data_IF_693845462245
#
_entry.id   IF_693845462245
#
_cell.length_a   1.000
_cell.length_b   1.000
_cell.length_c   1.000
_cell.angle_alpha   90.00
_cell.angle_beta   90.00
_cell.angle_gamma   90.00
#
_symmetry.space_group_name_H-M   'P 1'
#
loop_
_entity.id
_entity.type
_entity.pdbx_description
1 polymer ?
#
# COMPACT_ATOMS: atom_id res chain seq x y z
N UNK A 1 15.12 -33.66 27.40
CA UNK A 1 16.03 -32.87 26.23
C UNK A 1 14.90 -32.64 25.63
N UNK A 2 14.99 -31.23 26.09
CA UNK A 2 13.61 -30.31 24.97
C UNK A 2 14.41 -29.82 23.59
N UNK A 3 13.61 -30.39 22.27
CA UNK A 3 14.21 -29.73 21.40
C UNK A 3 14.19 -28.05 21.07
N UNK A 4 15.19 -27.31 20.95
CA UNK A 4 15.72 -26.34 20.81
C UNK A 4 15.00 -26.06 19.37
N UNK A 5 13.45 -25.30 19.41
CA UNK A 5 12.81 -24.44 17.77
C UNK A 5 14.61 -23.70 17.39
N UNK A 6 14.78 -23.99 16.70
CA UNK A 6 15.33 -22.57 15.89
C UNK A 6 14.17 -21.76 14.85
N UNK A 7 13.81 -20.71 15.79
CA UNK A 7 13.13 -20.27 15.21
C UNK A 7 13.83 -19.05 13.85
N UNK A 8 14.50 -19.42 12.68
CA UNK A 8 14.43 -18.62 11.68
C UNK A 8 13.58 -17.90 11.19
N UNK A 9 13.83 -16.20 12.15
CA UNK A 9 13.01 -15.11 11.56
C UNK A 9 14.44 -13.89 11.15
N UNK A 10 14.02 -14.32 9.20
CA UNK A 10 14.55 -13.48 8.33
C UNK A 10 13.78 -12.59 8.68
N UNK A 11 14.24 -11.02 8.79
CA UNK A 11 13.64 -9.73 8.28
C UNK A 11 12.77 -9.99 7.29
N UNK A 12 11.35 -10.13 7.06
CA UNK A 12 10.39 -9.79 5.93
C UNK A 12 10.75 -8.16 5.61
N UNK A 13 11.28 -8.24 4.92
CA UNK A 13 11.76 -6.73 4.56
C UNK A 13 10.40 -6.17 4.37
N UNK A 14 10.20 -4.97 4.76
CA UNK A 14 9.00 -4.13 4.14
C UNK A 14 8.89 -3.89 2.92
N UNK A 15 8.61 -4.99 2.16
CA UNK A 15 8.56 -5.19 0.69
C UNK A 15 7.23 -4.16 0.46
N UNK A 16 6.52 -2.95 0.76
CA UNK A 16 4.89 -2.89 0.86
C UNK A 16 4.39 -1.58 1.21
N UNK A 17 5.76 -1.17 2.05
CA UNK A 17 5.31 0.69 2.32
C UNK A 17 5.91 1.35 0.80
N UNK A 18 4.87 1.62 0.34
CA UNK A 18 4.76 3.06 -1.08
C UNK A 18 6.23 2.84 -1.16
N UNK A 19 6.65 2.72 -2.46
CA UNK A 19 7.87 3.62 -2.89
C UNK A 19 7.04 3.93 -3.93
N UNK A 20 5.77 4.55 -3.84
CA UNK A 20 5.42 5.03 -5.27
C UNK A 20 5.55 6.80 -5.50
N UNK A 21 6.17 7.79 -5.13
CA UNK A 21 6.71 8.47 -5.96
C UNK A 21 7.79 9.36 -5.62
N UNK A 22 8.53 8.94 -6.19
CA UNK A 22 9.79 9.68 -6.96
C UNK A 22 8.54 11.08 -8.18
N UNK A 23 8.88 11.71 -7.62
CA UNK A 23 8.11 13.26 -7.80
C UNK A 23 9.19 13.51 -8.75
N UNK A 24 8.84 13.40 -10.40
CA UNK A 24 9.65 14.15 -11.39
C UNK A 24 9.58 15.32 -11.14
N UNK A 25 10.71 16.25 -10.44
CA UNK A 25 10.29 17.69 -10.37
C UNK A 25 10.40 17.86 -11.77
N UNK A 26 9.30 19.16 -12.35
CA UNK A 26 9.43 19.09 -13.65
C UNK A 26 10.32 19.95 -13.51
N UNK A 27 11.55 20.46 -14.68
CA UNK A 27 12.57 21.32 -14.59
C UNK A 27 11.70 22.78 -15.09
N UNK A 28 12.32 23.41 -14.43
CA UNK A 28 11.46 24.94 -14.61
C UNK A 28 12.68 25.80 -15.48
N UNK A 29 12.04 26.14 -16.65
CA UNK A 29 12.52 26.61 -17.48
C UNK A 29 11.89 26.94 -19.12
N UNK A 30 11.07 27.93 -19.51
CA UNK A 30 10.18 29.42 -19.28
C UNK A 30 9.61 30.16 -20.03
N UNK A 31 9.05 30.99 -19.56
CA UNK A 31 8.04 32.09 -20.03
C UNK A 31 7.64 32.49 -21.05
N UNK A 32 6.48 32.84 -20.89
CA UNK A 32 5.79 34.15 -21.68
C UNK A 32 4.60 33.43 -22.76
N UNK A 33 3.53 33.60 -22.58
CA UNK A 33 2.15 33.86 -23.83
C UNK A 33 1.15 33.47 -22.77
N UNK A 34 0.11 34.66 -22.94
CA UNK A 34 -1.16 35.12 -22.38
C UNK A 34 -2.21 34.24 -23.16
N UNK A 35 -3.23 34.65 -22.07
CA UNK A 35 -5.07 34.02 -22.13
C UNK A 35 -5.37 33.27 -21.57
N UNK A 36 -6.75 34.13 -20.90
CA UNK A 36 -7.93 33.71 -19.97
C UNK A 36 -8.85 32.87 -20.49
N UNK A 37 -8.81 31.48 -20.07
CA UNK A 37 -10.02 31.05 -19.90
C UNK A 37 -10.52 30.17 -18.63
N UNK A 38 -11.86 30.49 -18.26
CA UNK A 38 -12.45 29.67 -16.98
C UNK A 38 -12.50 28.22 -17.28
N UNK A 39 -11.13 27.16 -17.50
CA UNK A 39 -11.63 26.02 -17.44
C UNK A 39 -10.82 25.10 -16.85
N UNK A 40 -10.57 25.01 -15.67
CA UNK A 40 -9.38 24.34 -14.75
C UNK A 40 -10.14 23.50 -13.75
N UNK A 41 -9.76 22.05 -14.27
CA UNK A 41 -10.26 21.06 -13.65
C UNK A 41 -10.04 19.86 -14.16
N UNK A 42 -10.31 19.24 -15.15
CA UNK A 42 -10.54 18.05 -15.98
C UNK A 42 -9.37 17.84 -17.01
N UNK A 43 -8.54 18.97 -17.17
CA UNK A 43 -7.39 18.33 -18.23
C UNK A 43 -6.25 18.11 -17.13
N UNK A 44 -5.78 18.81 -16.45
CA UNK A 44 -5.02 18.43 -15.66
C UNK A 44 -5.13 17.13 -15.13
N UNK A 45 -6.44 16.82 -14.77
CA UNK A 45 -6.34 15.21 -14.13
C UNK A 45 -6.52 14.30 -15.07
N UNK A 46 -6.83 14.96 -16.18
CA UNK A 46 -7.20 13.76 -17.49
C UNK A 46 -5.51 13.49 -17.93
N UNK A 47 -4.91 14.19 -17.91
CA UNK A 47 -3.27 14.20 -18.50
C UNK A 47 -2.64 13.42 -17.12
N UNK A 48 -2.61 13.66 -15.97
CA UNK A 48 -2.39 12.94 -15.49
C UNK A 48 -2.84 11.27 -15.17
N UNK A 49 -3.57 11.22 -15.85
CA UNK A 49 -4.27 9.56 -15.90
C UNK A 49 -3.49 9.18 -16.95
N UNK A 50 -3.45 9.98 -18.59
CA UNK A 50 -2.33 9.51 -19.36
C UNK A 50 -1.07 9.43 -19.39
N UNK A 51 -0.62 10.11 -18.22
CA UNK A 51 1.19 9.77 -17.71
C UNK A 51 0.98 8.44 -16.67
N UNK A 52 0.31 8.44 -16.55
CA UNK A 52 -0.16 7.12 -15.10
C UNK A 52 -0.41 5.79 -15.35
N UNK A 53 -1.11 5.92 -16.83
CA UNK A 53 -2.04 4.52 -17.35
C UNK A 53 -0.45 3.60 -17.83
N UNK A 54 0.22 4.27 -18.44
CA UNK A 54 1.61 3.56 -19.07
C UNK A 54 2.63 2.93 -17.95
N UNK A 55 2.52 3.45 -16.57
CA UNK A 55 3.57 3.29 -15.65
C UNK A 55 2.95 2.07 -14.75
N UNK A 56 3.66 1.11 -14.16
CA UNK A 56 3.50 -0.40 -13.79
C UNK A 56 2.85 -0.18 -12.21
N UNK A 57 1.95 -0.81 -11.78
CA UNK A 57 1.47 -0.52 -10.32
C UNK A 57 1.96 -1.47 -9.60
N UNK A 58 2.16 -1.81 -7.98
CA UNK A 58 2.19 -2.78 -7.39
C UNK A 58 1.69 -4.34 -7.79
N UNK A 59 2.39 -4.59 -7.68
CA UNK A 59 1.56 -6.39 -7.34
C UNK A 59 0.79 -7.36 -6.42
N UNK A 60 1.35 -6.37 -5.28
CA UNK A 60 0.68 -6.88 -3.54
C UNK A 60 0.26 -5.66 -2.88
N UNK A 61 -0.85 -6.07 -2.53
CA UNK A 61 -1.38 -5.29 -1.64
C UNK A 61 -2.01 -5.59 -0.07
N UNK A 62 -1.49 -5.44 0.78
CA UNK A 62 -1.75 -5.96 2.28
C UNK A 62 -2.84 -5.10 2.58
N UNK A 63 -4.25 -6.40 2.66
CA UNK A 63 -5.47 -6.21 3.27
C UNK A 63 -5.80 -6.20 4.90
N UNK A 64 -6.40 -5.40 5.11
CA UNK A 64 -6.71 -5.52 6.80
C UNK A 64 -7.50 -7.30 6.54
N UNK A 65 -7.27 -7.45 8.20
CA UNK A 65 -8.24 -8.42 8.24
C UNK A 65 -9.62 -8.04 8.55
N UNK A 66 -10.52 -9.10 7.81
CA UNK A 66 -11.95 -8.88 7.61
C UNK A 66 -11.93 -7.98 6.59
N UNK A 67 -11.35 -7.65 5.57
CA UNK A 67 -11.40 -7.26 4.26
C UNK A 67 -12.52 -7.54 3.66
N UNK A 68 -13.53 -6.46 3.24
CA UNK A 68 -14.99 -6.59 2.92
C UNK A 68 -15.44 -5.70 2.33
N UNK A 69 -16.54 -5.23 0.98
CA UNK A 69 -17.35 -4.03 0.38
C UNK A 69 -17.37 -3.31 1.75
N UNK A 70 -17.27 -2.46 1.34
CA UNK A 70 -17.81 -0.93 2.73
C UNK A 70 -16.69 -0.85 3.34
N UNK A 71 -15.46 -1.63 3.41
CA UNK A 71 -14.48 -1.54 4.27
C UNK A 71 -13.34 -0.17 3.84
N UNK A 72 -12.98 0.75 5.10
CA UNK A 72 -11.97 1.62 4.50
C UNK A 72 -11.20 1.52 5.52
N UNK A 73 -9.79 2.10 4.85
CA UNK A 73 -8.96 2.45 6.19
C UNK A 73 -8.18 3.90 5.43
N UNK A 74 -7.70 4.35 6.52
CA UNK A 74 -6.40 5.73 6.26
C UNK A 74 -4.93 5.27 7.12
N UNK A 75 -4.01 5.37 6.49
CA UNK A 75 -2.60 5.50 6.88
C UNK A 75 -1.99 6.80 6.10
N UNK A 76 -1.15 7.27 7.28
CA UNK A 76 -0.04 8.31 6.94
C UNK A 76 1.07 7.62 6.67
N UNK A 77 2.11 7.83 5.97
CA UNK A 77 3.10 7.35 5.70
C UNK A 77 4.21 8.66 5.01
N UNK A 78 5.34 9.00 6.15
CA UNK A 78 6.05 10.45 5.83
C UNK A 78 5.46 11.13 5.61
N UNK A 79 3.98 11.34 6.71
CA UNK A 79 3.11 12.94 6.29
C UNK A 79 2.20 12.73 5.45
N UNK A 80 2.05 11.86 4.48
CA UNK A 80 1.41 12.14 3.58
C UNK A 80 0.37 10.72 3.74
N UNK A 81 -0.87 11.43 3.80
CA UNK A 81 -2.16 10.63 3.93
C UNK A 81 -2.30 9.76 2.69
N UNK A 82 -3.29 8.45 3.17
CA UNK A 82 -3.81 7.38 1.88
C UNK A 82 -5.03 6.89 2.50
N UNK A 83 -6.16 7.09 1.54
CA UNK A 83 -7.25 6.66 1.90
C UNK A 83 -7.35 5.33 0.88
N UNK A 84 -7.57 4.28 0.90
CA UNK A 84 -8.14 3.17 0.65
C UNK A 84 -9.25 2.80 1.30
N UNK A 85 -9.79 1.98 0.14
CA UNK A 85 -11.45 1.30 -0.22
C UNK A 85 -11.68 0.03 -0.61
N UNK A 86 -12.19 -1.05 -0.08
CA UNK A 86 -13.16 -1.73 -0.85
C UNK A 86 -14.48 -1.39 -0.98
N UNK A 87 -14.32 -1.40 -2.44
CA UNK A 87 -15.97 -0.95 -3.06
C UNK A 87 -16.60 -1.48 -4.14
N UNK A 88 -15.78 -2.86 -4.20
CA UNK A 88 -16.95 -3.74 -4.83
C UNK A 88 -16.27 -5.25 -4.88
N UNK A 89 -16.79 -6.50 -5.27
CA UNK A 89 -16.61 -7.73 -5.43
C UNK A 89 -16.14 -7.82 -6.85
N UNK A 90 -15.18 -8.86 -7.73
CA UNK A 90 -15.52 -9.55 -8.59
C UNK A 90 -15.00 -11.09 -9.21
N UNK A 91 -15.56 -11.79 -9.30
CA UNK A 91 -15.18 -13.29 -9.47
C UNK A 91 -14.46 -13.74 -7.95
N UNK A 92 -15.00 -13.11 -6.77
CA UNK A 92 -14.46 -13.68 -5.32
C UNK A 92 -13.22 -12.42 -5.07
N UNK A 93 -12.71 -11.55 -5.74
CA UNK A 93 -11.96 -10.93 -5.36
C UNK A 93 -12.40 -9.25 -5.53
N UNK A 94 -11.58 -8.69 -4.42
CA UNK A 94 -12.00 -7.21 -4.18
C UNK A 94 -11.38 -6.45 -4.89
N UNK A 95 -12.45 -5.35 -5.43
CA UNK A 95 -12.37 -4.00 -5.92
C UNK A 95 -11.75 -2.76 -5.12
N UNK A 96 -10.05 -2.94 -4.55
CA UNK A 96 -9.46 -1.72 -3.89
C UNK A 96 -9.60 -0.82 -4.91
N UNK A 97 -10.24 0.62 -4.14
CA UNK A 97 -9.60 2.19 -4.50
C UNK A 97 -8.73 2.93 -3.84
N UNK A 98 -7.79 3.72 -4.25
CA UNK A 98 -7.06 4.66 -3.51
C UNK A 98 -7.46 5.91 -4.17
N UNK A 99 -7.95 7.06 -3.15
CA UNK A 99 -7.86 8.05 -3.95
C UNK A 99 -6.32 8.99 -3.12
N UNK A 100 -5.55 9.88 -5.00
CA UNK A 100 -4.48 10.74 -4.75
C UNK A 100 -4.59 12.01 -4.95
N UNK A 101 -4.17 13.25 -4.08
CA UNK A 101 -4.21 14.19 -4.37
C UNK A 101 -3.29 14.49 -5.04
N UNK A 102 -3.28 15.23 -6.95
CA UNK A 102 -2.14 15.33 -7.30
C UNK A 102 -2.34 16.50 -8.21
N UNK A 103 -1.61 17.84 -7.97
CA UNK A 103 -1.64 18.99 -8.05
C UNK A 103 -2.98 19.36 -7.88
N UNK A 104 -3.82 19.13 -7.06
CA UNK A 104 -4.82 19.98 -6.69
C UNK A 104 -6.54 19.14 -7.61
N UNK A 105 -5.96 18.10 -8.00
CA UNK A 105 -6.89 17.54 -8.77
C UNK A 105 -6.96 15.74 -7.97
N UNK A 106 -8.16 15.45 -7.98
CA UNK A 106 -7.69 13.70 -7.63
C UNK A 106 -8.29 12.61 -8.29
N UNK A 107 -7.32 12.03 -8.27
CA UNK A 107 -6.84 10.29 -9.54
C UNK A 107 -7.37 9.38 -8.68
N UNK A 108 -8.11 8.26 -9.14
CA UNK A 108 -8.19 6.71 -8.33
C UNK A 108 -7.31 6.15 -8.75
N UNK A 109 -6.04 5.28 -7.82
CA UNK A 109 -5.50 4.09 -8.29
C UNK A 109 -6.71 3.02 -7.77
N UNK A 110 -7.51 2.15 -8.42
CA UNK A 110 -7.63 1.19 -8.26
C UNK A 110 -7.23 -0.48 -8.84
N UNK A 111 -7.05 -1.35 -7.59
CA UNK A 111 -6.93 -2.63 -7.84
C UNK A 111 -7.73 -4.00 -7.89
N UNK A 112 -7.90 -4.81 -8.77
CA UNK A 112 -8.80 -6.27 -8.34
C UNK A 112 -7.19 -7.33 -7.70
N UNK A 113 -8.12 -7.54 -6.70
CA UNK A 113 -7.33 -7.57 -5.12
C UNK A 113 -7.74 -9.72 -4.92
N UNK A 114 -6.90 -10.39 -5.42
CA UNK A 114 -7.34 -11.71 -4.74
C UNK A 114 -6.91 -11.78 -3.02
N UNK A 115 -8.22 -12.00 -2.20
CA UNK A 115 -7.53 -12.31 -0.74
C UNK A 115 -7.08 -13.52 -0.25
N UNK A 116 -7.64 -14.78 -1.17
CA UNK A 116 -6.93 -15.51 -1.01
C UNK A 116 -5.05 -15.87 -0.55
N UNK A 117 -4.56 -14.74 -1.49
CA UNK A 117 -3.31 -15.25 -1.37
C UNK A 117 -2.56 -14.28 -0.10
N UNK A 118 -1.86 -15.61 0.54
CA UNK A 118 -1.08 -14.78 1.71
C UNK A 118 0.17 -14.18 1.40
N UNK A 119 -0.15 -12.43 2.02
CA UNK A 119 1.10 -12.41 1.42
C UNK A 119 2.78 -12.37 2.66
N UNK A 120 2.19 -13.06 3.56
CA UNK A 120 2.84 -13.43 4.60
C UNK A 120 3.70 -14.69 4.60
N UNK A 121 3.66 -15.30 3.70
CA UNK A 121 4.25 -16.13 3.10
C UNK A 121 5.52 -16.17 2.66
N UNK A 122 7.07 -16.72 2.77
CA UNK A 122 8.03 -16.28 2.35
C UNK A 122 8.26 -17.73 0.95
N UNK A 123 8.23 -17.14 -0.05
CA UNK A 123 8.53 -18.06 -0.88
C UNK A 123 10.25 -18.62 -0.83
N UNK A 124 10.30 -19.96 -1.35
CA UNK A 124 11.98 -20.16 -1.33
C UNK A 124 12.67 -19.52 -2.07
N UNK A 125 14.11 -20.13 -2.63
CA UNK A 125 15.03 -18.93 -2.84
C UNK A 125 14.65 -19.40 -4.62
N UNK A 126 14.40 -18.11 -5.57
CA UNK A 126 14.29 -18.38 -6.97
C UNK A 126 12.56 -18.71 -7.16
N UNK A 127 12.17 -18.65 -5.84
CA UNK A 127 10.57 -18.50 -6.54
C UNK A 127 9.96 -17.17 -6.56
N UNK A 128 8.97 -17.03 -7.13
CA UNK A 128 8.57 -15.17 -7.11
C UNK A 128 7.56 -15.23 -5.89
N UNK A 129 7.94 -13.85 -5.25
CA UNK A 129 7.60 -13.21 -4.20
C UNK A 129 5.77 -13.41 -4.12
N UNK A 130 5.15 -13.29 -3.44
CA UNK A 130 3.75 -13.33 -3.68
C UNK A 130 3.03 -11.83 -4.28
N UNK A 131 2.09 -12.48 -5.35
CA UNK A 131 1.23 -11.26 -5.63
C UNK A 131 0.01 -11.40 -5.85
N UNK A 132 -0.92 -10.52 -5.17
CA UNK A 132 -2.22 -10.59 -5.01
C UNK A 132 -2.89 -9.81 -5.86
N UNK A 133 -2.16 -8.73 -6.38
CA UNK A 133 -3.00 -7.58 -7.37
C UNK A 133 -3.23 -8.35 -8.53
N UNK A 134 -4.65 -8.59 -8.82
CA UNK A 134 -4.80 -9.53 -10.52
C UNK A 134 -4.61 -8.22 -11.60
N UNK A 135 -5.22 -6.99 -11.51
CA UNK A 135 -5.56 -6.43 -12.83
C UNK A 135 -5.33 -4.54 -11.87
N UNK A 136 -5.77 -3.60 -12.08
CA UNK A 136 -5.42 -2.23 -11.91
C UNK A 136 -5.88 -1.90 -13.07
N UNK A 137 -6.14 -0.45 -12.59
CA UNK A 137 -7.10 0.96 -13.22
C UNK A 137 -6.58 2.12 -12.48
N UNK A 138 -6.11 3.01 -13.32
CA UNK A 138 -6.54 5.02 -12.92
C UNK A 138 -7.40 5.45 -13.55
N UNK A 139 -7.99 6.27 -13.02
CA UNK A 139 -9.19 7.09 -13.42
C UNK A 139 -9.63 8.46 -12.72
N UNK A 140 -10.59 9.15 -12.86
CA UNK A 140 -11.37 10.60 -12.32
C UNK A 140 -12.33 10.02 -11.95
N UNK A 141 -12.80 10.47 -10.97
CA UNK A 141 -14.13 10.07 -9.89
C UNK A 141 -14.80 10.48 -10.71
N UNK A 142 -15.93 9.77 -10.59
CA UNK A 142 -17.23 9.43 -11.69
C UNK A 142 -17.32 9.09 -12.86
N UNK A 143 -15.61 8.57 -13.18
CA UNK A 143 -15.42 7.91 -14.48
C UNK A 143 -15.50 6.98 -14.92
N UNK A 144 -15.24 5.73 -16.16
CA UNK A 144 -14.43 4.68 -15.82
C UNK A 144 -13.28 4.55 -16.01
N UNK A 145 -12.67 3.89 -15.18
CA UNK A 145 -10.98 3.33 -15.37
C UNK A 145 -10.65 3.43 -16.71
N UNK A 146 -9.45 3.41 -16.59
CA UNK A 146 -8.49 3.10 -17.39
C UNK A 146 -7.48 2.12 -17.37
N UNK A 147 -7.62 0.73 -17.64
CA UNK A 147 -6.84 -0.21 -17.20
C UNK A 147 -5.09 0.08 -17.41
N UNK A 148 -4.32 -0.44 -16.63
CA UNK A 148 -2.90 -0.16 -16.34
C UNK A 148 -2.26 -0.88 -15.81
N UNK A 149 -0.75 -1.53 -16.65
CA UNK A 149 0.26 -2.51 -16.37
C UNK A 149 0.33 -2.82 -14.23
N UNK A 150 0.33 -4.25 -14.11
CA UNK A 150 0.82 -4.57 -12.75
C UNK A 150 1.85 -5.28 -12.94
N UNK A 151 3.08 -4.36 -11.98
CA UNK A 151 4.59 -4.98 -11.83
C UNK A 151 4.77 -6.41 -11.58
N UNK A 152 5.26 -6.65 -12.35
CA UNK A 152 5.75 -8.42 -11.82
C UNK A 152 6.02 -8.60 -10.91
N UNK A 153 5.74 -9.62 -10.01
CA UNK A 153 6.46 -9.96 -8.82
C UNK A 153 8.02 -10.48 -9.09
N UNK A 154 8.45 -9.70 -7.76
CA UNK A 154 10.34 -10.16 -8.14
C UNK A 154 10.64 -11.87 -7.73
N UNK A 155 11.47 -11.78 -8.30
CA UNK A 155 12.11 -13.56 -7.76
C UNK A 155 13.13 -13.27 -6.51
N UNK A 156 12.21 -14.13 -5.49
CA UNK A 156 13.00 -13.69 -4.08
C UNK A 156 14.08 -14.71 -3.88
N UNK A 157 14.94 -13.70 -3.52
CA UNK A 157 16.26 -14.12 -3.29
C UNK A 157 17.43 -14.38 -1.85
N UNK A 158 17.42 -14.81 -1.20
CA UNK A 158 18.16 -15.46 0.05
C UNK A 158 19.36 -14.09 0.24
N UNK A 159 18.86 -12.90 0.58
CA UNK A 159 20.34 -12.17 0.89
C UNK A 159 20.67 -12.75 1.97
N UNK A 160 22.19 -13.17 1.83
CA UNK A 160 23.39 -14.00 2.85
C UNK A 160 23.34 -13.12 3.88
N UNK A 161 23.48 -14.01 5.10
CA UNK A 161 23.22 -13.45 6.30
C UNK A 161 24.51 -12.27 6.49
N UNK A 162 23.77 -11.35 6.64
CA UNK A 162 23.91 -10.10 7.49
C UNK A 162 23.88 -9.99 8.91
N UNK A 163 25.18 -9.77 9.38
CA UNK A 163 24.72 -9.81 10.84
C UNK A 163 23.83 -9.21 11.44
N UNK A 164 22.49 -9.73 11.64
CA UNK A 164 20.96 -9.22 12.09
C UNK A 164 21.30 -9.05 13.74
N UNK A 165 21.34 -8.20 13.84
CA UNK A 165 20.76 -7.65 15.15
C UNK A 165 20.03 -8.40 15.58
N UNK A 166 19.77 -9.10 17.14
CA UNK A 166 18.95 -9.65 17.51
C UNK A 166 17.81 -8.78 17.37
N UNK A 167 16.78 -9.56 16.44
CA UNK A 167 15.09 -8.61 16.18
C UNK A 167 14.63 -9.21 17.86
N UNK A 168 13.80 -8.19 18.03
CA UNK A 168 13.34 -8.29 19.06
C UNK A 168 11.72 -8.60 18.55
N UNK A 169 11.04 -9.49 19.37
CA UNK A 169 9.14 -9.55 19.07
C UNK A 169 8.41 -9.93 20.03
N UNK A 170 7.50 -9.82 19.71
CA UNK A 170 6.24 -9.79 20.72
C UNK A 170 4.95 -9.64 20.10
N UNK A 171 4.03 -9.35 20.78
CA UNK A 171 2.31 -9.54 20.85
C UNK A 171 2.14 -8.64 21.79
N UNK A 172 1.08 -7.49 21.23
CA UNK A 172 0.17 -6.44 22.03
C UNK A 172 -1.25 -6.12 21.96
N UNK A 173 -1.55 -5.39 22.47
CA UNK A 173 -3.11 -4.86 22.09
C UNK A 173 -2.92 -3.44 21.83
N UNK A 174 -3.62 -3.16 20.59
CA UNK A 174 -2.98 -1.58 20.23
C UNK A 174 -4.22 -0.64 19.74
N UNK A 175 -4.93 0.47 20.53
CA UNK A 175 -5.64 1.12 19.83
C UNK A 175 -4.72 2.23 18.93
N UNK A 176 -5.46 1.78 17.67
CA UNK A 176 -5.19 2.62 16.45
C UNK A 176 -6.57 3.03 15.46
N UNK A 177 -6.55 3.70 14.96
CA UNK A 177 -7.46 4.35 14.01
C UNK A 177 -9.36 4.04 15.00
N UNK A 178 -9.17 4.34 16.18
CA UNK A 178 -10.59 4.18 16.65
C UNK A 178 -10.71 2.72 16.98
N UNK A 179 -10.25 1.79 16.58
CA UNK A 179 -10.43 0.49 16.71
C UNK A 179 -9.46 -0.14 17.60
N UNK A 180 -9.65 -1.03 18.55
CA UNK A 180 -8.71 -2.35 19.31
C UNK A 180 -7.66 -3.42 18.25
N UNK A 181 -6.48 -3.37 18.21
CA UNK A 181 -6.25 -4.40 17.04
C UNK A 181 -4.99 -5.56 17.95
N UNK A 182 -5.23 -6.51 17.83
CA UNK A 182 -4.04 -7.79 18.49
C UNK A 182 -3.35 -7.88 17.27
N UNK A 183 -1.90 -6.88 17.90
CA UNK A 183 -0.99 -6.58 16.91
C UNK A 183 0.10 -7.93 17.64
N UNK A 184 1.18 -8.33 16.24
CA UNK A 184 2.79 -8.59 16.62
C UNK A 184 3.06 -7.81 16.14
N UNK A 185 4.57 -7.28 16.26
CA UNK A 185 5.82 -6.50 16.47
C UNK A 185 6.82 -7.01 16.11
N UNK A 186 7.95 -6.41 15.31
CA UNK A 186 8.96 -6.81 15.47
C UNK A 186 9.98 -5.44 15.14
N UNK A 187 11.25 -5.49 16.78
CA UNK A 187 11.51 -4.53 16.61
C UNK A 187 13.07 -4.63 16.10
N UNK A 188 13.83 -3.63 15.37
CA UNK A 188 15.26 -4.15 15.48
C UNK A 188 16.36 -2.50 15.46
N UNK A 189 17.62 -2.78 15.52
CA UNK A 189 17.89 -1.56 15.77
C UNK A 189 17.54 -0.13 14.70
N UNK A 190 16.86 -0.27 13.71
CA UNK A 190 16.30 0.92 13.12
C UNK A 190 14.84 0.95 13.02
N UNK A 191 14.39 0.28 14.05
CA UNK A 191 13.20 0.96 14.58
C UNK A 191 11.72 -0.29 14.52
N UNK A 192 10.84 0.20 14.97
CA UNK A 192 9.81 -0.82 15.76
C UNK A 192 8.32 -0.94 14.40
N UNK A 193 7.76 -2.34 14.19
CA UNK A 193 6.88 -2.27 13.34
C UNK A 193 5.83 -3.11 13.83
N UNK A 194 4.70 -2.62 14.11
CA UNK A 194 3.20 -3.19 14.25
C UNK A 194 2.70 -3.70 13.40
N UNK A 195 2.20 -5.22 13.09
CA UNK A 195 1.33 -5.65 12.56
C UNK A 195 0.19 -6.49 12.90
N UNK A 196 -0.88 -6.12 12.01
CA UNK A 196 -2.10 -6.86 12.35
C UNK A 196 -1.69 -8.18 12.56
N UNK A 197 -2.36 -9.15 13.72
CA UNK A 197 -1.55 -10.28 14.32
C UNK A 197 -2.08 -11.21 12.91
N UNK A 198 -1.29 -12.16 12.56
CA UNK A 198 -1.74 -13.21 11.79
C UNK A 198 -1.57 -12.65 10.24
N UNK A 199 -1.66 -11.65 9.85
CA UNK A 199 -1.48 -11.07 8.21
C UNK A 199 -0.45 -9.80 8.50
N UNK A 200 -0.30 -9.86 7.04
CA UNK A 200 0.79 -8.51 6.40
C UNK A 200 0.24 -6.59 6.76
N UNK A 201 -0.93 -6.88 7.00
CA UNK A 201 -1.06 -5.41 7.37
C UNK A 201 -0.48 -4.80 8.45
N UNK A 202 0.67 -4.06 8.13
CA UNK A 202 0.98 -2.46 9.00
C UNK A 202 -0.13 -2.34 9.60
N UNK A 203 0.04 -1.96 10.87
CA UNK A 203 -0.55 -0.73 11.65
C UNK A 203 0.25 0.56 12.00
N UNK A 204 1.58 -0.13 12.35
CA UNK A 204 2.59 1.69 12.57
C UNK A 204 3.49 0.94 12.63
N UNK A 205 4.68 2.18 11.83
CA UNK A 205 6.28 1.91 12.60
C UNK A 205 6.89 2.90 12.66
N UNK A 206 7.75 2.73 13.51
CA UNK A 206 8.72 3.82 14.47
C UNK A 206 9.93 3.81 13.37
N UNK A 207 11.21 4.84 13.24
CA UNK A 207 12.15 4.73 13.39
C UNK A 207 12.62 4.46 14.55
N UNK A 208 14.19 4.18 14.75
CA UNK A 208 15.25 3.67 15.94
C UNK A 208 15.35 5.05 16.96
N UNK A 209 14.95 6.45 16.72
CA UNK A 209 14.10 7.42 17.53
C UNK A 209 12.98 7.57 18.18
N UNK A 210 12.12 6.20 17.93
CA UNK A 210 10.22 6.27 17.91
C UNK A 210 9.94 7.50 16.97
N UNK A 211 10.39 8.27 16.38
CA UNK A 211 9.45 8.86 15.34
C UNK A 211 8.65 8.03 14.53
N UNK A 212 7.07 8.13 14.32
CA UNK A 212 6.45 7.83 13.35
C UNK A 212 6.72 7.83 11.85
N UNK A 213 7.06 6.56 11.18
CA UNK A 213 7.35 6.86 9.43
C UNK A 213 6.00 6.10 9.05
N UNK A 214 5.17 5.35 9.64
CA UNK A 214 3.46 4.88 9.18
C UNK A 214 2.78 4.74 10.34
N UNK A 215 1.38 5.01 9.67
CA UNK A 215 0.48 4.84 11.25
C UNK A 215 -1.04 4.73 10.71
N UNK A 216 -1.67 3.70 10.88
CA UNK A 216 -3.21 3.60 10.40
C UNK A 216 -3.72 4.40 11.47
N UNK A 217 -4.13 5.36 10.70
CA UNK A 217 -4.88 6.75 11.27
C UNK A 217 -6.52 6.69 11.40
N UNK A 218 -7.05 5.73 10.34
CA UNK A 218 -8.45 6.02 9.85
C UNK A 218 -8.74 4.59 9.77
N UNK A 219 -10.16 4.42 9.74
CA UNK A 219 -10.79 3.36 10.09
C UNK A 219 -12.39 3.08 9.72
N UNK A 220 -13.22 2.60 9.05
CA UNK A 220 -14.63 2.79 8.76
C UNK A 220 -15.17 1.39 8.11
N UNK A 221 -16.79 1.62 7.63
CA UNK A 221 -17.49 0.27 7.40
C UNK A 221 -18.38 1.05 6.18
N UNK A 222 -18.11 2.06 5.79
CA UNK A 222 -19.24 2.83 4.46
C UNK A 222 -18.76 3.40 3.18
N UNK A 223 -18.12 2.85 3.00
CA UNK A 223 -17.25 3.00 1.76
C UNK A 223 -18.05 2.79 0.37
N UNK A 224 -17.80 3.60 -0.65
CA UNK A 224 -18.31 4.02 -2.01
C UNK A 224 -17.58 3.59 -3.11
N UNK A 225 -17.71 3.22 -4.27
CA UNK A 225 -16.94 3.43 -5.38
C UNK A 225 -16.90 5.07 -6.01
N UNK A 226 -15.59 5.22 -6.08
CA UNK A 226 -15.32 6.40 -6.85
C UNK A 226 -15.38 6.35 -8.52
N UNK A 227 -14.93 5.13 -9.01
CA UNK A 227 -14.77 4.94 -9.94
C UNK A 227 -16.40 4.43 -10.31
N UNK A 228 -16.66 4.59 -12.05
CA UNK A 228 -17.79 3.99 -12.56
C UNK A 228 -17.30 2.59 -13.02
N UNK A 229 -17.66 1.45 -12.12
CA UNK A 229 -17.44 0.33 -12.33
C UNK A 229 -19.38 -0.71 -13.36
#
# INVERSE_FOLDING_TARGET
MIPRLRTFVVGLALLGLGTGCQLLQPKQKGDQGGGSSSAQGGGAAQAMVDSMKSTETQYLLALPPGAKVGVWWETTAGGAKSKYAVVGEQEGKLIVEQAMDVGGSTIINAWLVDPTIDPTGMPSEGEPMPANVVKAWIGVPGKPGEERPVMKPPVYKKTGGGSGGQAEQGDERVELAGKTWDAHWTQTAHGKTWMAKGSAFALKTTDASGKTLFELTGWGEDAKPQLAW
#
